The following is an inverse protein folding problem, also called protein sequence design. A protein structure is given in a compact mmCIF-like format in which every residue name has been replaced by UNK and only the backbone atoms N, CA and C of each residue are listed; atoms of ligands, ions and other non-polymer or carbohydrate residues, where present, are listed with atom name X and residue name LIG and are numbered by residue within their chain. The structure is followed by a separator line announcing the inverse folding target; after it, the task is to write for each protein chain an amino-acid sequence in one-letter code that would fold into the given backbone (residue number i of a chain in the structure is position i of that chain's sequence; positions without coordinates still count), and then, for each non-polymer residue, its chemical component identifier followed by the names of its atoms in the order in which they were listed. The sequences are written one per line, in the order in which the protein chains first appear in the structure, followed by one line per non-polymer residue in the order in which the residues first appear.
data_IF_512229552916
#
_entry.id   IF_512229552916
#
_cell.length_a   1.000
_cell.length_b   1.000
_cell.length_c   1.000
_cell.angle_alpha   90.00
_cell.angle_beta   90.00
_cell.angle_gamma   90.00
#
_symmetry.space_group_name_H-M   'P 1'
#
loop_
_entity.id
_entity.type
_entity.pdbx_description
1 polymer ?
#
# COMPACT_ATOMS: atom_id res chain seq x y z
N UNK A 1 -0.45 -7.93 -4.07
CA UNK A 1 0.34 -8.43 -3.47
C UNK A 1 0.68 -9.35 -2.94
N UNK A 2 1.05 -10.34 -3.15
CA UNK A 2 1.18 -11.55 -2.76
C UNK A 2 2.00 -12.14 -1.83
N UNK A 3 2.30 -12.57 -0.56
CA UNK A 3 3.33 -12.67 0.78
C UNK A 3 4.52 -13.29 -0.04
N UNK A 4 4.89 -13.99 -0.88
CA UNK A 4 5.80 -14.50 -1.49
C UNK A 4 6.82 -13.34 -2.21
N UNK A 5 6.36 -11.70 -2.84
CA UNK A 5 6.93 -11.21 -3.20
C UNK A 5 7.91 -10.19 -2.34
N UNK A 6 7.15 -10.24 -0.95
CA UNK A 6 7.74 -9.26 0.11
C UNK A 6 9.26 -9.76 0.73
N UNK A 7 9.13 -10.96 0.79
CA UNK A 7 10.06 -11.71 1.24
C UNK A 7 11.72 -11.39 0.99
N UNK A 8 11.51 -11.33 -0.24
CA UNK A 8 12.71 -11.15 -0.98
C UNK A 8 13.53 -9.85 -1.49
N UNK A 9 12.50 -8.73 -0.57
CA UNK A 9 13.04 -7.48 -0.71
C UNK A 9 13.96 -6.93 0.46
N UNK A 10 14.67 -6.51 0.52
CA UNK A 10 15.56 -5.47 1.30
C UNK A 10 14.26 -4.23 2.16
N UNK A 11 15.09 -4.08 3.46
CA UNK A 11 14.41 -3.58 4.26
C UNK A 11 14.37 -1.89 3.19
N UNK A 12 15.32 -1.52 3.10
CA UNK A 12 15.07 -0.14 2.44
C UNK A 12 14.08 0.07 0.95
N UNK A 13 14.40 -1.35 0.24
CA UNK A 13 12.98 -1.87 -1.07
C UNK A 13 11.54 -1.90 -0.49
N UNK A 14 11.26 -2.59 1.10
CA UNK A 14 9.96 -2.26 1.80
C UNK A 14 9.56 -1.03 1.78
N UNK A 15 10.46 -0.13 2.74
CA UNK A 15 9.98 1.15 2.90
C UNK A 15 9.82 2.05 1.78
N UNK A 16 10.65 1.81 0.95
CA UNK A 16 10.05 2.87 -0.92
C UNK A 16 8.73 1.91 -1.26
N UNK A 17 8.63 0.83 -0.82
CA UNK A 17 7.00 0.72 -1.36
C UNK A 17 6.37 1.03 -0.71
N UNK A 18 6.20 1.11 1.04
CA UNK A 18 5.42 1.74 1.93
C UNK A 18 4.57 2.69 1.73
N UNK A 19 5.63 3.63 1.16
CA UNK A 19 5.67 5.54 0.45
C UNK A 19 5.29 5.26 -0.68
N UNK A 20 5.04 4.49 -1.75
CA UNK A 20 4.71 4.42 -2.88
C UNK A 20 3.02 4.08 -2.72
N UNK A 21 2.60 3.36 -1.71
CA UNK A 21 1.31 2.40 -1.04
C UNK A 21 0.38 3.80 -0.87
N UNK A 22 1.08 4.79 0.11
CA UNK A 22 0.81 5.62 0.94
C UNK A 22 0.22 6.88 -0.14
N UNK A 23 1.41 6.66 -1.33
CA UNK A 23 1.00 7.85 -1.96
C UNK A 23 -0.46 7.83 -2.87
N UNK A 24 -0.15 6.35 -3.62
CA UNK A 24 -1.92 5.72 -4.43
C UNK A 24 -2.88 5.91 -3.28
N UNK A 25 -2.50 5.72 -1.91
CA UNK A 25 -3.93 5.93 -1.11
C UNK A 25 -4.33 7.55 -0.74
N UNK A 26 -3.36 8.27 -1.01
CA UNK A 26 -3.49 10.14 -1.02
C UNK A 26 -4.15 10.25 -2.39
N UNK A 27 -3.31 9.74 -3.75
CA UNK A 27 -4.47 10.02 -4.81
C UNK A 27 -6.05 9.42 -5.31
N UNK A 28 -5.96 7.98 -3.97
CA UNK A 28 -7.13 7.40 -4.14
C UNK A 28 -8.31 8.60 -3.29
N UNK A 29 -7.82 9.12 -2.53
CA UNK A 29 -8.95 9.79 -1.61
C UNK A 29 -8.56 11.51 -2.16
N UNK A 30 -7.67 11.55 -2.86
CA UNK A 30 -8.19 12.90 -4.03
C UNK A 30 -9.11 12.46 -4.51
N UNK A 31 -9.09 11.80 -5.39
CA UNK A 31 -10.20 11.58 -6.68
C UNK A 31 -11.62 10.90 -6.00
N UNK A 32 -11.33 10.55 -4.51
CA UNK A 32 -13.04 10.56 -3.80
C UNK A 32 -13.35 11.61 -3.46
N UNK A 33 -12.48 13.07 -3.37
CA UNK A 33 -13.15 14.21 -2.97
C UNK A 33 -13.53 15.05 -4.14
N UNK A 34 -12.92 14.85 -5.15
CA UNK A 34 -13.54 15.18 -6.58
C UNK A 34 -14.96 13.91 -6.86
N UNK A 35 -15.48 12.93 -6.29
CA UNK A 35 -16.61 12.35 -6.54
C UNK A 35 -16.12 11.29 -7.98
N UNK A 36 -15.42 10.85 -7.90
CA UNK A 36 -14.69 9.85 -9.62
C UNK A 36 -14.10 8.95 -8.77
N UNK A 37 -14.60 8.59 -7.43
CA UNK A 37 -14.07 7.11 -7.29
C UNK A 37 -14.73 6.15 -7.91
N UNK A 38 -14.79 5.26 -8.75
CA UNK A 38 -15.05 4.18 -9.39
C UNK A 38 -15.73 3.16 -8.73
N UNK A 39 -14.74 2.78 -7.78
CA UNK A 39 -13.86 1.26 -6.80
C UNK A 39 -13.69 1.59 -5.40
N UNK A 40 -14.65 1.68 -4.28
CA UNK A 40 -14.25 2.01 -2.65
C UNK A 40 -13.62 0.65 -2.44
N UNK A 41 -13.30 -0.54 -3.52
CA UNK A 41 -13.01 -1.81 -2.58
C UNK A 41 -11.18 -1.40 -2.52
N UNK A 42 -11.03 -0.81 -3.67
CA UNK A 42 -9.20 -0.48 -3.43
C UNK A 42 -8.65 0.03 -2.43
N UNK A 43 -9.50 1.00 -1.81
CA UNK A 43 -9.15 1.61 -0.63
C UNK A 43 -8.91 0.74 0.58
N UNK A 44 -9.83 -0.42 0.75
CA UNK A 44 -9.24 -1.30 1.40
C UNK A 44 -8.00 -2.22 1.32
N UNK A 45 -8.42 -2.70 -0.27
CA UNK A 45 -6.77 -3.32 -0.49
C UNK A 45 -5.20 -2.84 -0.67
N UNK A 46 -5.65 -1.73 -0.57
CA UNK A 46 -4.22 -0.36 -0.63
C UNK A 46 -3.81 -0.50 0.79
N UNK A 47 -5.18 -0.49 1.55
CA UNK A 47 -5.08 -0.22 2.97
C UNK A 47 -4.09 -1.85 4.11
N UNK A 48 -5.34 -2.89 3.53
CA UNK A 48 -4.12 -4.27 4.12
C UNK A 48 -3.07 -4.49 3.44
N UNK A 49 -2.63 -3.96 2.30
CA UNK A 49 -1.00 -4.14 1.38
C UNK A 49 -0.25 -3.45 2.36
N UNK A 50 -0.67 -2.18 2.54
CA UNK A 50 0.34 -1.32 3.95
C UNK A 50 0.55 -1.97 4.88
N UNK A 51 -0.39 -2.84 5.92
CA UNK A 51 -0.47 -3.33 7.01
C UNK A 51 0.19 -4.62 6.41
N UNK A 52 0.43 -5.36 5.51
CA UNK A 52 1.20 -6.48 5.50
C UNK A 52 2.89 -6.14 5.18
N UNK A 53 3.10 -4.83 4.68
CA UNK A 53 4.66 -4.43 4.23
C UNK A 53 4.78 -3.79 5.61
N UNK A 54 4.36 -3.33 6.52
CA UNK A 54 4.81 -2.99 7.74
C UNK A 54 4.83 -3.99 8.72
N UNK A 55 4.06 -4.64 8.45
CA UNK A 55 4.25 -6.39 9.05
C UNK A 55 5.95 -6.78 8.90
N UNK A 56 5.57 -6.98 7.52
CA UNK A 56 7.39 -7.40 6.87
C UNK A 56 8.68 -6.70 7.19
N UNK A 57 8.29 -5.36 7.79
CA UNK A 57 8.94 -4.25 7.57
C UNK A 57 9.55 -4.51 9.46
N UNK A 58 8.76 -4.45 10.45
CA UNK A 58 9.09 -5.29 11.90
C UNK A 58 9.23 -6.34 11.93
N UNK A 59 8.86 -7.24 11.26
CA UNK A 59 9.62 -8.55 11.11
C UNK A 59 10.98 -8.93 10.92
N UNK A 60 11.81 -8.20 10.40
CA UNK A 60 13.37 -8.47 9.95
C UNK A 60 13.99 -7.65 10.92
#
# INVERSE_FOLDING_TARGET
MDKKNLKNLDKESIKLEINSLKRELFNLKLNSLTGQVKDVSQFNKIKVQIARALTFFNSK
#
